data_IF_739009206146
#
_entry.id   IF_739009206146
#
_cell.length_a   1.000
_cell.length_b   1.000
_cell.length_c   1.000
_cell.angle_alpha   90.00
_cell.angle_beta   90.00
_cell.angle_gamma   90.00
#
_symmetry.space_group_name_H-M   'P 1'
#
loop_
_entity.id
_entity.type
_entity.pdbx_description
1 polymer ?
#
# COMPACT_ATOMS: atom_id res chain seq x y z
N UNK A 1 32.96 7.29 3.57
CA UNK A 1 31.53 8.06 3.18
C UNK A 1 31.33 7.95 2.27
N UNK A 2 29.77 7.46 1.91
CA UNK A 2 29.60 7.52 0.78
C UNK A 2 29.30 8.88 -0.06
N UNK A 3 29.22 9.25 -1.14
CA UNK A 3 28.98 10.98 -1.45
C UNK A 3 27.35 10.93 -2.18
N UNK A 4 27.10 11.86 -2.13
CA UNK A 4 25.49 12.34 -2.31
C UNK A 4 25.06 11.90 -3.66
N UNK A 5 26.05 11.43 -4.60
CA UNK A 5 25.45 10.81 -5.60
C UNK A 5 25.82 9.30 -5.70
N UNK A 6 26.33 8.84 -4.57
CA UNK A 6 26.53 7.58 -4.60
C UNK A 6 25.05 6.89 -3.75
N UNK A 7 24.64 7.89 -2.90
CA UNK A 7 23.59 7.79 -1.80
C UNK A 7 22.09 7.31 -2.94
N UNK A 8 21.85 8.79 -3.80
CA UNK A 8 20.67 8.74 -4.48
C UNK A 8 20.83 7.49 -5.77
N UNK A 9 22.12 7.03 -6.27
CA UNK A 9 22.56 5.68 -7.28
C UNK A 9 21.28 4.64 -6.21
N UNK A 10 22.18 4.44 -4.73
CA UNK A 10 22.00 3.61 -4.19
C UNK A 10 19.93 3.41 -3.68
N UNK A 11 19.37 4.62 -3.61
CA UNK A 11 17.97 4.57 -3.59
C UNK A 11 17.34 4.06 -5.17
N UNK A 12 17.78 4.74 -5.87
CA UNK A 12 17.40 4.51 -7.17
C UNK A 12 17.75 3.02 -7.65
N UNK A 13 18.70 2.23 -7.36
CA UNK A 13 18.90 0.58 -7.47
C UNK A 13 18.05 -0.18 -6.07
N UNK A 14 17.50 0.21 -4.98
CA UNK A 14 16.50 0.02 -4.40
C UNK A 14 15.29 -0.02 -4.37
N UNK A 15 14.68 1.18 -5.19
CA UNK A 15 13.37 1.41 -5.19
C UNK A 15 12.82 1.15 -6.37
N UNK A 16 11.46 0.17 -6.69
CA UNK A 16 10.46 0.01 -8.10
C UNK A 16 10.29 1.74 -8.78
N UNK A 17 10.34 1.60 -9.79
CA UNK A 17 10.43 2.66 -10.55
C UNK A 17 8.76 3.53 -10.74
N UNK A 18 7.94 2.36 -10.61
CA UNK A 18 6.46 4.01 -9.55
C UNK A 18 7.40 4.50 -8.37
N UNK A 19 7.81 4.53 -7.50
CA UNK A 19 8.24 4.47 -6.30
C UNK A 19 9.39 5.60 -6.96
N UNK A 20 10.41 5.74 -7.41
CA UNK A 20 11.30 6.49 -7.85
C UNK A 20 9.92 7.84 -8.38
N UNK A 21 9.39 6.81 -9.50
CA UNK A 21 8.42 8.60 -10.20
C UNK A 21 7.57 8.90 -9.08
N UNK A 22 6.86 8.64 -7.94
CA UNK A 22 6.50 9.43 -6.69
C UNK A 22 7.41 10.31 -6.07
N UNK A 23 8.73 10.07 -5.64
CA UNK A 23 10.24 10.64 -5.36
C UNK A 23 10.33 11.54 -5.93
N UNK A 24 10.82 11.99 -7.14
CA UNK A 24 10.67 12.18 -8.07
C UNK A 24 9.88 13.54 -8.25
N UNK A 25 8.68 13.25 -8.73
CA UNK A 25 7.34 14.29 -8.75
C UNK A 25 7.18 14.80 -6.91
N UNK A 26 8.01 14.66 -6.50
CA UNK A 26 7.73 15.27 -4.63
C UNK A 26 8.62 15.96 -5.02
N UNK A 27 10.09 15.77 -5.05
CA UNK A 27 11.05 16.68 -5.64
C UNK A 27 10.90 17.91 -6.21
N UNK A 28 10.66 17.27 -7.54
CA UNK A 28 10.02 18.34 -8.65
C UNK A 28 8.96 19.04 -8.27
N UNK A 29 7.58 19.29 -7.35
CA UNK A 29 7.07 20.29 -6.44
C UNK A 29 7.32 20.82 -5.57
N UNK A 30 8.61 20.51 -5.20
CA UNK A 30 8.97 21.52 -3.95
C UNK A 30 9.56 22.76 -4.93
N UNK A 31 10.08 24.38 -4.30
CA UNK A 31 10.07 25.82 -4.89
C UNK A 31 11.87 25.61 -5.05
N UNK A 32 12.44 24.80 -4.12
CA UNK A 32 13.77 25.12 -4.16
C UNK A 32 14.31 23.45 -4.52
N UNK A 33 14.93 23.58 -5.78
CA UNK A 33 14.93 21.90 -6.21
C UNK A 33 16.67 21.92 -6.24
N UNK A 34 16.86 20.70 -5.25
CA UNK A 34 18.33 20.40 -5.23
C UNK A 34 18.30 19.20 -5.01
N UNK A 35 19.92 18.66 -4.96
CA UNK A 35 19.74 16.89 -4.78
C UNK A 35 19.83 16.49 -3.47
N UNK A 36 20.04 17.01 -2.65
CA UNK A 36 19.75 16.67 -1.12
C UNK A 36 17.97 16.66 -1.20
N UNK A 37 17.46 16.83 -1.32
CA UNK A 37 16.36 16.97 -1.09
C UNK A 37 15.41 15.88 -2.03
N UNK A 38 16.14 15.42 -3.48
CA UNK A 38 15.89 14.21 -4.08
C UNK A 38 16.22 13.15 -2.93
N UNK A 39 17.47 13.33 -2.38
CA UNK A 39 17.92 12.09 -1.54
C UNK A 39 16.86 11.70 -0.95
N UNK A 40 16.50 12.93 0.22
CA UNK A 40 15.31 12.56 0.78
C UNK A 40 14.15 12.07 0.39
N UNK A 41 13.87 12.34 -0.31
CA UNK A 41 12.35 12.15 -1.11
C UNK A 41 12.06 10.72 -1.58
N UNK A 42 12.94 10.48 -1.95
CA UNK A 42 13.68 9.06 -2.07
C UNK A 42 13.87 7.88 -0.76
N UNK A 43 14.75 8.79 0.05
CA UNK A 43 15.19 7.90 1.12
C UNK A 43 13.04 7.66 2.12
N UNK A 44 12.42 8.40 2.18
CA UNK A 44 11.42 8.44 2.32
C UNK A 44 10.26 7.58 1.76
N UNK A 45 10.78 7.55 0.48
CA UNK A 45 10.01 6.46 -0.26
C UNK A 45 10.20 4.93 -0.06
N UNK A 46 11.24 4.50 0.42
CA UNK A 46 11.96 3.60 0.93
C UNK A 46 11.73 3.08 2.30
N UNK A 47 11.75 4.53 3.25
CA UNK A 47 10.95 3.81 4.14
C UNK A 47 9.47 3.18 4.45
N UNK A 48 8.58 3.91 3.78
CA UNK A 48 7.10 3.90 3.31
C UNK A 48 6.94 2.57 2.86
N UNK A 49 8.18 2.02 1.81
CA UNK A 49 7.92 0.97 1.65
C UNK A 49 8.07 -0.29 2.33
N UNK A 50 9.55 -0.02 3.41
CA UNK A 50 9.97 -0.54 4.59
C UNK A 50 8.60 -0.93 5.90
N UNK A 51 7.97 0.28 5.84
CA UNK A 51 6.82 0.14 7.20
C UNK A 51 5.68 -0.22 6.37
N UNK A 52 5.44 -0.37 4.97
CA UNK A 52 4.16 -1.12 4.33
C UNK A 52 4.70 -2.67 4.23
N UNK A 53 5.68 -3.06 4.08
CA UNK A 53 6.32 -4.67 4.77
C UNK A 53 6.21 -4.92 5.90
N UNK A 54 6.45 -4.36 6.33
CA UNK A 54 6.23 -4.56 7.99
C UNK A 54 4.66 -4.60 8.46
N UNK A 55 3.95 -3.66 7.52
CA UNK A 55 2.94 -3.72 8.44
C UNK A 55 2.07 -5.54 7.66
N UNK A 56 2.37 -5.85 6.46
CA UNK A 56 1.93 -6.87 5.82
C UNK A 56 2.42 -8.46 6.23
N UNK A 57 3.48 -8.14 7.29
CA UNK A 57 4.69 -9.17 7.92
C UNK A 57 3.51 -9.40 9.41
N UNK A 58 2.92 -8.58 9.64
CA UNK A 58 2.41 -8.19 11.03
C UNK A 58 1.55 -9.31 11.15
N UNK A 59 1.63 -9.94 12.39
CA UNK A 59 0.21 -11.47 13.42
C UNK A 59 -0.99 -10.60 13.01
N UNK A 60 -1.50 -9.38 13.02
CA UNK A 60 -2.77 -8.75 13.01
C UNK A 60 -2.97 -8.83 11.91
N UNK A 61 -2.38 -7.67 10.59
CA UNK A 61 -2.51 -8.19 9.25
C UNK A 61 -2.41 -9.73 8.45
N UNK A 62 -1.94 -10.41 8.85
CA UNK A 62 -2.16 -11.77 8.94
C UNK A 62 -3.29 -12.82 9.27
N UNK A 63 -3.78 -12.19 10.56
CA UNK A 63 -5.00 -12.38 10.87
C UNK A 63 -6.14 -12.15 10.51
N UNK A 64 -6.07 -11.26 9.71
CA UNK A 64 -7.19 -10.20 9.15
C UNK A 64 -7.13 -10.77 7.25
N UNK A 65 -5.90 -11.54 6.88
CA UNK A 65 -5.67 -11.33 5.63
C UNK A 65 -4.40 -13.08 5.71
N UNK A 66 -5.27 -14.12 5.74
CA UNK A 66 -4.50 -15.23 5.67
C UNK A 66 -3.89 -15.41 4.81
N UNK A 67 -2.58 -15.59 4.06
CA UNK A 67 -2.00 -16.57 2.91
C UNK A 67 -3.29 -17.82 2.73
N UNK A 68 -3.56 -17.77 1.89
CA UNK A 68 -4.96 -18.91 1.59
C UNK A 68 -4.18 -19.59 -0.21
N UNK A 69 -4.11 -20.77 0.14
CA UNK A 69 -4.38 -21.48 -1.38
C UNK A 69 -5.23 -21.66 -2.50
N UNK A 70 -5.05 -21.83 -4.05
CA UNK A 70 -5.66 -21.28 -4.87
C UNK A 70 -7.33 -22.26 -4.02
N UNK A 71 -7.25 -23.42 -3.89
CA UNK A 71 -8.25 -23.83 -3.31
C UNK A 71 -9.20 -23.63 -2.03
N UNK A 72 -8.53 -23.01 -0.90
CA UNK A 72 -9.15 -22.07 0.26
C UNK A 72 -9.78 -20.74 -0.44
N UNK A 73 -8.78 -19.61 -1.60
CA UNK A 73 -9.71 -18.86 -1.90
C UNK A 73 -11.04 -19.33 -2.58
N UNK A 74 -10.79 -20.33 -3.01
CA UNK A 74 -12.04 -21.02 -4.47
C UNK A 74 -13.24 -21.06 -2.66
N UNK A 75 -13.01 -22.13 -2.16
CA UNK A 75 -14.08 -22.16 -1.08
C UNK A 75 -14.24 -20.85 -0.59
N UNK A 76 -13.46 -20.38 0.14
CA UNK A 76 -14.37 -18.91 0.86
C UNK A 76 -15.15 -18.06 -0.04
N UNK A 77 -14.95 -18.15 -1.53
CA UNK A 77 -15.20 -17.41 -2.59
C UNK A 77 -16.97 -17.81 -2.46
N UNK A 78 -17.07 -19.21 -2.63
CA UNK A 78 -17.87 -20.26 -2.84
C UNK A 78 -18.92 -19.80 -1.32
N UNK A 79 -18.22 -19.90 -0.65
CA UNK A 79 -19.19 -19.40 0.83
C UNK A 79 -19.59 -17.91 0.91
N UNK A 80 -18.75 -17.07 0.25
CA UNK A 80 -19.47 -15.68 0.31
C UNK A 80 -20.70 -15.68 -0.53
N UNK A 81 -20.43 -16.48 -1.34
CA UNK A 81 -21.72 -16.53 -2.74
C UNK A 81 -23.05 -16.94 -2.02
N UNK A 82 -22.63 -18.29 -1.35
CA UNK A 82 -24.02 -18.81 -0.60
C UNK A 82 -24.37 -17.82 0.01
N UNK A 83 -23.47 -17.69 1.14
CA UNK A 83 -24.11 -16.25 2.18
C UNK A 83 -25.42 -15.15 1.42
N UNK A 84 -24.70 -14.67 0.88
CA UNK A 84 -24.69 -13.72 -0.57
C UNK A 84 -26.22 -13.90 -1.00
N UNK A 85 -26.40 -15.13 -1.63
CA UNK A 85 -27.85 -15.99 -1.74
C UNK A 85 -28.42 -15.92 -0.74
N UNK A 86 -28.71 -16.56 0.11
CA UNK A 86 -29.30 -16.84 1.51
C UNK A 86 -29.75 -15.87 2.51
N UNK A 87 -29.21 -14.47 2.24
CA UNK A 87 -29.37 -13.31 2.90
C UNK A 87 -29.77 -12.09 2.12
N UNK A 88 -29.82 -12.53 1.13
CA UNK A 88 -30.30 -11.75 -0.52
C UNK A 88 -29.65 -10.20 -0.87
N UNK A 89 -28.18 -10.19 0.22
CA UNK A 89 -27.31 -8.86 0.18
C UNK A 89 -27.44 -8.24 0.76
N UNK A 90 -26.79 -7.07 0.82
CA UNK A 90 -27.52 -5.41 1.32
C UNK A 90 -27.67 -4.84 0.16
N UNK A 91 -29.53 -4.33 0.25
CA UNK A 91 -29.74 -3.02 -0.29
C UNK A 91 -28.47 -1.99 -0.66
N UNK A 92 -29.24 -1.32 -1.69
CA UNK A 92 -28.21 0.08 -2.04
C UNK A 92 -28.50 1.33 -0.48
N UNK A 93 -29.86 0.90 -0.20
CA UNK A 93 -29.60 1.98 0.81
C UNK A 93 -29.02 1.23 2.19
N UNK A 94 -28.73 0.17 1.91
CA UNK A 94 -27.92 -0.29 3.42
C UNK A 94 -26.99 -0.04 3.64
N UNK A 95 -26.14 -0.47 2.18
CA UNK A 95 -24.46 -0.16 1.87
C UNK A 95 -24.13 1.40 1.91
N UNK A 96 -25.60 2.38 1.43
CA UNK A 96 -25.61 3.78 1.99
C UNK A 96 -25.17 4.23 3.38
N UNK A 97 -26.27 3.71 3.84
CA UNK A 97 -26.13 4.03 5.02
C UNK A 97 -25.11 3.80 6.27
N UNK A 98 -25.06 2.38 6.04
CA UNK A 98 -23.20 1.82 6.31
C UNK A 98 -22.20 2.51 6.03
N UNK A 99 -22.37 3.62 4.76
CA UNK A 99 -21.21 4.54 4.52
C UNK A 99 -21.21 5.77 4.94
N UNK A 100 -22.09 5.99 5.39
CA UNK A 100 -22.50 7.36 6.08
C UNK A 100 -22.36 7.29 7.30
N UNK A 101 -22.03 5.85 8.11
CA UNK A 101 -21.91 5.32 9.41
C UNK A 101 -20.21 5.30 10.10
N UNK A 102 -19.25 5.33 8.56
CA UNK A 102 -18.21 4.93 8.81
C UNK A 102 -17.59 6.53 9.61
N UNK A 103 -16.62 6.62 10.69
CA UNK A 103 -16.08 7.63 11.18
C UNK A 103 -15.20 8.23 9.66
N UNK A 104 -15.28 9.50 10.09
CA UNK A 104 -14.51 9.99 8.91
C UNK A 104 -12.76 11.00 9.51
#
# INVERSE_FOLDING_TARGET
MATLNQKIQQHLDALPGEQVKAAVKRWLNNSDIDLVKLEQSLAQEQDAIAKFDAIMESEEFRKEFPYMTEEEQIQRSLRAHAEFERDGGKSHAEIGAWIKSLPR
#
